data_IF_246822430023
#
_entry.id   IF_246822430023
#
_cell.length_a   1.000
_cell.length_b   1.000
_cell.length_c   1.000
_cell.angle_alpha   90.00
_cell.angle_beta   90.00
_cell.angle_gamma   90.00
#
_symmetry.space_group_name_H-M   'P 1'
#
loop_
_entity.id
_entity.type
_entity.pdbx_description
1 polymer ?
#
# COMPACT_ATOMS: atom_id res chain seq x y z
N UNK A 1 12.62 -64.30 -7.13
CA UNK A 1 13.60 -63.23 -7.18
C UNK A 1 12.54 -62.47 -7.97
N UNK A 2 12.40 -61.42 -7.84
CA UNK A 2 11.41 -61.09 -8.68
C UNK A 2 11.98 -59.46 -9.48
N UNK A 3 12.34 -58.86 -10.57
CA UNK A 3 12.95 -58.15 -11.03
C UNK A 3 12.05 -56.37 -10.66
N UNK A 4 12.89 -55.58 -9.99
CA UNK A 4 12.36 -54.54 -10.09
C UNK A 4 13.01 -53.15 -10.63
N UNK A 5 13.32 -52.94 -11.46
CA UNK A 5 13.61 -52.01 -12.53
C UNK A 5 13.28 -51.46 -13.85
N UNK A 6 11.41 -51.72 -14.03
CA UNK A 6 10.87 -51.33 -14.93
C UNK A 6 9.87 -49.82 -14.59
N UNK A 7 10.02 -49.31 -13.33
CA UNK A 7 8.91 -48.61 -13.08
C UNK A 7 9.24 -47.19 -12.83
N UNK A 8 10.94 -47.17 -12.93
CA UNK A 8 11.29 -45.77 -12.98
C UNK A 8 11.11 -44.79 -14.42
N UNK A 9 11.75 -45.50 -15.42
CA UNK A 9 11.65 -45.04 -16.53
C UNK A 9 10.31 -44.51 -17.29
N UNK A 10 9.24 -45.10 -16.72
CA UNK A 10 7.83 -44.60 -17.71
C UNK A 10 7.20 -43.35 -16.85
N UNK A 11 7.83 -43.11 -15.30
CA UNK A 11 7.21 -41.69 -14.86
C UNK A 11 8.29 -40.56 -15.44
N UNK A 12 9.54 -40.90 -15.76
CA UNK A 12 10.66 -39.20 -16.37
C UNK A 12 9.77 -39.18 -17.60
N UNK A 13 9.80 -40.01 -17.98
CA UNK A 13 9.05 -40.37 -19.64
C UNK A 13 8.08 -38.85 -19.71
N UNK A 14 6.51 -39.42 -18.59
CA UNK A 14 5.61 -38.22 -18.33
C UNK A 14 6.10 -37.21 -17.70
N UNK A 15 7.17 -36.73 -17.09
CA UNK A 15 7.07 -35.39 -16.76
C UNK A 15 7.79 -34.26 -17.78
N UNK A 16 8.06 -35.13 -18.61
CA UNK A 16 8.78 -34.09 -19.79
C UNK A 16 7.87 -34.02 -21.29
N UNK A 17 6.63 -34.97 -21.26
CA UNK A 17 5.41 -34.17 -21.91
C UNK A 17 4.95 -33.44 -21.07
N UNK A 18 4.34 -33.35 -19.92
CA UNK A 18 3.97 -32.16 -18.70
C UNK A 18 4.49 -30.65 -19.52
N UNK A 19 5.94 -30.73 -19.28
CA UNK A 19 7.05 -29.57 -19.64
C UNK A 19 6.58 -29.05 -20.97
N UNK A 20 6.50 -29.95 -22.15
CA UNK A 20 6.49 -29.13 -23.49
C UNK A 20 4.80 -28.85 -23.67
N UNK A 21 3.45 -29.06 -23.32
CA UNK A 21 2.52 -29.22 -22.96
C UNK A 21 2.17 -27.16 -22.45
N UNK A 22 3.05 -26.91 -21.54
CA UNK A 22 2.95 -25.11 -20.81
C UNK A 22 3.34 -24.15 -21.81
N UNK A 23 3.96 -24.34 -23.02
CA UNK A 23 4.56 -23.57 -23.86
C UNK A 23 3.68 -23.37 -25.16
N UNK A 24 2.56 -23.02 -25.16
CA UNK A 24 1.79 -22.42 -26.35
C UNK A 24 0.18 -22.02 -25.45
N UNK A 25 -0.04 -21.55 -24.38
CA UNK A 25 -1.24 -20.45 -24.65
C UNK A 25 -0.76 -18.88 -25.55
N UNK A 26 -1.21 -19.54 -27.03
CA UNK A 26 -2.02 -18.49 -27.64
C UNK A 26 -2.69 -17.24 -26.69
N UNK A 27 -2.39 -15.95 -26.67
CA UNK A 27 -3.65 -15.47 -26.23
C UNK A 27 -4.57 -15.16 -26.48
N UNK A 28 -5.33 -15.53 -25.35
CA UNK A 28 -6.74 -15.84 -25.63
C UNK A 28 -7.45 -14.32 -26.11
N UNK A 29 -7.76 -14.11 -27.12
CA UNK A 29 -8.72 -13.35 -27.67
C UNK A 29 -9.70 -13.35 -26.64
N UNK A 30 -9.58 -12.19 -25.58
CA UNK A 30 -10.66 -11.35 -24.57
C UNK A 30 -11.26 -11.49 -25.31
N UNK A 31 -12.58 -12.53 -25.09
CA UNK A 31 -14.03 -11.76 -25.63
C UNK A 31 -14.19 -10.31 -25.96
N UNK A 32 -14.02 -10.30 -27.08
CA UNK A 32 -14.72 -8.28 -27.47
C UNK A 32 -15.94 -8.41 -26.88
N UNK A 33 -15.85 -7.20 -26.00
CA UNK A 33 -17.18 -7.05 -24.80
C UNK A 33 -17.86 -6.16 -26.33
N UNK A 34 -19.20 -7.03 -27.02
CA UNK A 34 -19.90 -5.62 -28.14
C UNK A 34 -20.71 -5.01 -27.72
N UNK A 35 -20.39 -4.31 -26.31
CA UNK A 35 -20.85 -2.88 -26.26
C UNK A 35 -19.86 -1.71 -25.91
N UNK A 36 -18.72 -2.06 -26.71
CA UNK A 36 -17.69 -0.90 -26.89
C UNK A 36 -17.60 -0.53 -27.92
N UNK A 37 -17.42 0.86 -27.80
CA UNK A 37 -17.55 1.74 -29.23
C UNK A 37 -15.93 2.31 -29.28
N UNK A 38 -15.23 2.68 -28.82
CA UNK A 38 -13.92 3.08 -28.57
C UNK A 38 -13.06 2.91 -27.38
N UNK A 39 -12.12 2.33 -27.55
CA UNK A 39 -11.22 2.25 -26.29
C UNK A 39 -9.82 2.41 -26.74
N UNK A 40 -8.57 2.83 -25.73
CA UNK A 40 -7.35 2.74 -25.46
C UNK A 40 -6.43 2.24 -24.42
N UNK A 41 -5.77 1.19 -24.63
CA UNK A 41 -5.12 1.09 -23.44
C UNK A 41 -3.23 1.49 -23.50
N UNK A 42 -2.75 1.79 -22.25
CA UNK A 42 -1.56 2.29 -21.98
C UNK A 42 -0.94 1.68 -20.88
N UNK A 43 -0.09 1.03 -20.74
CA UNK A 43 0.89 0.65 -19.63
C UNK A 43 1.54 2.16 -19.39
N UNK A 44 1.43 2.29 -17.99
CA UNK A 44 1.18 3.68 -17.53
C UNK A 44 2.55 3.14 -15.70
N UNK A 45 3.83 3.68 -15.61
CA UNK A 45 4.69 3.33 -14.81
C UNK A 45 4.48 4.71 -13.62
N UNK A 46 4.41 3.92 -12.46
CA UNK A 46 4.21 4.62 -11.07
C UNK A 46 5.25 6.48 -10.92
N UNK A 47 6.77 6.00 -11.89
CA UNK A 47 7.46 7.41 -12.19
C UNK A 47 7.04 8.37 -12.92
N UNK A 48 6.03 7.57 -14.22
CA UNK A 48 6.01 8.77 -15.18
C UNK A 48 4.78 8.99 -14.76
N UNK A 49 3.85 8.33 -14.24
CA UNK A 49 2.14 8.70 -14.58
C UNK A 49 1.87 8.14 -16.56
N UNK A 50 0.27 9.12 -16.96
CA UNK A 50 0.24 8.65 -17.79
C UNK A 50 -1.15 9.45 -18.64
N UNK A 51 -1.27 9.94 -19.46
CA UNK A 51 -2.28 9.69 -20.40
C UNK A 51 -3.11 9.70 -21.41
N UNK A 52 -4.29 8.73 -21.12
CA UNK A 52 -5.11 8.12 -22.30
C UNK A 52 -5.89 9.14 -22.99
N UNK A 53 -6.10 9.39 -24.32
CA UNK A 53 -7.26 10.40 -24.88
C UNK A 53 -8.09 9.44 -25.96
N UNK A 54 -9.30 9.85 -25.89
CA UNK A 54 -10.59 8.78 -26.90
C UNK A 54 -10.93 10.55 -27.45
N UNK A 55 -11.52 9.83 -28.69
CA UNK A 55 -12.99 10.92 -29.49
C UNK A 55 -14.05 10.14 -29.57
N UNK A 56 -15.41 10.21 -29.48
CA UNK A 56 -16.64 9.79 -29.27
C UNK A 56 -16.61 10.06 -30.71
N UNK A 57 -17.65 9.19 -31.37
CA UNK A 57 -18.39 9.26 -33.07
C UNK A 57 -18.79 10.69 -32.75
N UNK A 58 -19.06 11.57 -31.81
CA UNK A 58 -19.25 12.66 -32.01
C UNK A 58 -19.05 14.46 -32.08
N UNK A 59 -17.55 13.61 -31.91
CA UNK A 59 -16.66 14.64 -31.68
C UNK A 59 -16.13 14.54 -30.22
N UNK A 60 -16.90 14.01 -28.93
CA UNK A 60 -16.20 14.60 -27.87
C UNK A 60 -15.13 14.19 -27.66
N UNK A 61 -14.76 14.74 -26.74
CA UNK A 61 -12.76 14.45 -26.19
C UNK A 61 -12.57 13.41 -25.13
N UNK A 62 -12.83 12.89 -24.76
CA UNK A 62 -12.23 11.99 -23.03
C UNK A 62 -11.13 12.27 -22.87
N UNK A 63 -10.27 12.40 -21.42
CA UNK A 63 -8.95 12.80 -21.57
C UNK A 63 -8.73 11.95 -20.04
N UNK A 64 -7.89 11.35 -19.77
CA UNK A 64 -7.84 10.44 -18.73
C UNK A 64 -6.36 10.87 -18.45
N UNK A 65 -5.98 11.75 -17.00
CA UNK A 65 -5.13 11.69 -16.77
C UNK A 65 -4.19 11.15 -15.29
N UNK A 66 -3.19 10.81 -15.31
CA UNK A 66 -2.78 9.66 -14.06
C UNK A 66 -1.22 10.52 -13.74
N UNK A 67 -1.68 10.90 -12.58
CA UNK A 67 -0.11 11.48 -12.40
C UNK A 67 0.84 10.80 -11.81
N UNK A 68 2.12 11.14 -11.42
CA UNK A 68 3.51 10.34 -10.73
C UNK A 68 2.85 10.01 -9.19
N UNK A 69 3.23 8.48 -9.46
CA UNK A 69 2.82 7.93 -7.91
C UNK A 69 1.53 7.79 -8.01
N UNK A 70 0.67 7.95 -8.54
CA UNK A 70 -0.84 7.64 -8.31
C UNK A 70 -0.78 5.90 -7.79
N UNK A 71 -0.54 5.44 -9.00
CA UNK A 71 -0.39 4.13 -9.23
C UNK A 71 0.83 3.22 -8.06
N UNK A 72 0.73 2.12 -7.38
CA UNK A 72 1.55 1.39 -6.78
C UNK A 72 2.74 0.70 -7.79
N UNK A 73 2.41 0.53 -8.86
CA UNK A 73 2.99 -0.92 -9.45
C UNK A 73 2.61 -0.30 -11.16
N UNK A 74 3.56 -0.72 -12.39
CA UNK A 74 2.89 -0.56 -13.50
C UNK A 74 1.95 -1.11 -13.91
N UNK A 75 0.80 -0.70 -14.37
CA UNK A 75 -0.29 -1.28 -14.78
C UNK A 75 -0.91 -1.02 -16.07
N UNK A 76 -1.00 -2.16 -16.84
CA UNK A 76 -2.15 -1.84 -18.04
C UNK A 76 -3.29 -0.94 -17.73
N UNK A 77 -3.57 0.22 -18.25
CA UNK A 77 -4.87 0.83 -17.88
C UNK A 77 -5.70 1.00 -19.12
N UNK A 78 -6.87 0.87 -19.28
CA UNK A 78 -7.91 0.72 -20.30
C UNK A 78 -9.00 1.67 -20.04
N UNK A 79 -8.83 2.95 -20.97
CA UNK A 79 -10.42 3.98 -21.23
C UNK A 79 -10.98 3.46 -22.20
N UNK A 80 -12.35 3.47 -21.70
CA UNK A 80 -13.27 2.65 -23.07
C UNK A 80 -14.38 3.96 -22.79
N UNK A 81 -15.40 4.01 -24.12
CA UNK A 81 -16.57 4.53 -23.93
C UNK A 81 -17.76 3.39 -24.90
N UNK A 82 -18.77 3.36 -23.87
CA UNK A 82 -19.42 2.32 -24.18
C UNK A 82 -20.17 2.96 -25.29
N UNK A 83 -21.34 1.81 -26.10
CA UNK A 83 -22.18 1.97 -27.01
C UNK A 83 -23.45 2.39 -26.43
N UNK A 84 -23.39 1.27 -25.64
CA UNK A 84 -25.05 1.98 -24.76
C UNK A 84 -24.54 2.76 -23.64
N UNK A 85 -25.47 3.56 -23.19
CA UNK A 85 -25.94 3.99 -22.49
C UNK A 85 -26.11 3.39 -21.42
N UNK A 86 -25.70 2.42 -20.45
CA UNK A 86 -26.14 1.39 -19.40
C UNK A 86 -27.61 2.09 -18.87
N UNK A 87 -28.00 1.49 -18.15
CA UNK A 87 -29.07 2.06 -16.95
C UNK A 87 -28.77 2.93 -16.10
N UNK A 88 -29.25 3.94 -15.77
CA UNK A 88 -28.76 5.68 -15.07
C UNK A 88 -29.34 5.86 -14.84
N UNK A 89 -29.13 6.19 -13.21
CA UNK A 89 -29.96 7.33 -12.65
C UNK A 89 -30.35 8.41 -13.75
N UNK A 90 -30.31 9.12 -14.42
CA UNK A 90 -30.03 10.39 -14.90
C UNK A 90 -30.68 9.90 -16.82
N UNK A 91 -31.52 10.84 -16.83
CA UNK A 91 -32.36 10.66 -17.96
C UNK A 91 -31.30 11.54 -18.58
N UNK A 92 -31.13 12.36 -18.52
CA UNK A 92 -30.29 13.51 -19.74
C UNK A 92 -28.39 13.30 -19.08
N UNK A 93 -28.07 12.36 -19.74
CA UNK A 93 -27.00 12.00 -20.35
C UNK A 93 -26.53 13.28 -21.56
N UNK A 94 -25.03 13.74 -20.79
CA UNK A 94 -24.37 14.62 -21.91
C UNK A 94 -23.54 13.36 -22.46
N UNK A 95 -22.89 12.07 -22.16
CA UNK A 95 -21.54 11.40 -22.80
C UNK A 95 -22.06 10.12 -21.92
N UNK A 96 -21.96 8.69 -22.94
CA UNK A 96 -21.97 7.57 -22.98
C UNK A 96 -21.26 7.18 -21.45
N UNK A 97 -21.61 6.06 -21.08
CA UNK A 97 -20.29 5.24 -19.86
C UNK A 97 -18.66 5.56 -20.38
N UNK A 98 -18.08 5.69 -19.28
CA UNK A 98 -16.92 5.61 -19.80
C UNK A 98 -16.75 4.58 -18.57
N UNK A 99 -15.68 3.69 -19.31
CA UNK A 99 -15.49 2.75 -18.45
C UNK A 99 -13.62 2.68 -18.09
N UNK A 100 -12.98 2.86 -16.89
CA UNK A 100 -11.88 2.98 -16.67
C UNK A 100 -11.60 1.18 -16.46
N UNK A 101 -10.48 0.81 -16.62
CA UNK A 101 -9.96 -0.97 -16.19
C UNK A 101 -8.26 -1.01 -15.81
N UNK A 102 -8.04 -0.88 -14.83
CA UNK A 102 -9.32 -2.38 -14.29
C UNK A 102 -9.81 -1.73 -13.30
N UNK A 103 -11.62 -1.88 -12.78
CA UNK A 103 -12.36 -1.37 -12.31
C UNK A 103 -11.55 -1.81 -10.78
N UNK A 104 -12.03 -1.01 -9.79
CA UNK A 104 -11.92 -0.99 -8.37
C UNK A 104 -10.35 -0.49 -8.27
N UNK A 105 -9.11 -0.17 -9.08
CA UNK A 105 -8.26 -0.17 -8.94
C UNK A 105 -8.12 1.37 -8.01
N UNK A 106 -7.25 1.23 -6.82
CA UNK A 106 -7.39 2.65 -5.92
C UNK A 106 -6.05 3.21 -5.75
N UNK A 107 -5.94 4.28 -6.01
CA UNK A 107 -5.23 5.85 -6.80
C UNK A 107 -4.23 6.27 -5.52
N UNK A 108 -3.39 6.12 -4.94
CA UNK A 108 -2.43 6.88 -3.76
C UNK A 108 -2.68 8.71 -4.06
N UNK A 109 -2.77 9.13 -5.36
CA UNK A 109 -3.34 10.42 -5.49
C UNK A 109 -4.24 10.58 -6.68
N UNK A 110 -4.69 11.76 -6.63
CA UNK A 110 -6.33 11.73 -7.55
C UNK A 110 -6.00 12.24 -9.33
N UNK A 111 -6.69 10.89 -9.65
CA UNK A 111 -6.87 11.13 -11.47
C UNK A 111 -7.23 11.96 -12.02
N UNK A 112 -6.69 12.81 -13.04
CA UNK A 112 -8.16 13.62 -13.54
C UNK A 112 -8.76 13.05 -14.95
N UNK A 113 -10.50 13.13 -14.88
CA UNK A 113 -11.13 13.06 -15.95
C UNK A 113 -11.66 14.09 -16.78
N UNK A 114 -11.20 14.66 -17.81
CA UNK A 114 -11.87 15.50 -18.47
C UNK A 114 -12.21 15.61 -19.59
N UNK A 115 -13.37 15.77 -19.74
CA UNK A 115 -14.57 16.14 -21.28
C UNK A 115 -14.47 17.27 -21.49
N UNK A 116 -13.75 17.28 -23.06
CA UNK A 116 -14.42 18.21 -23.69
C UNK A 116 -15.29 18.12 -24.81
N UNK A 117 -16.32 18.21 -24.75
CA UNK A 117 -17.26 18.45 -25.66
C UNK A 117 -17.40 19.21 -26.82
N UNK A 118 -18.48 18.42 -27.64
CA UNK A 118 -17.97 19.49 -28.93
C UNK A 118 -19.56 20.06 -29.53
N UNK A 119 -20.93 20.01 -28.43
CA UNK A 119 -21.53 21.10 -28.36
C UNK A 119 -20.80 21.16 -26.69
N UNK A 120 -21.88 22.85 -27.35
CA UNK A 120 -21.34 24.08 -25.74
C UNK A 120 -22.11 23.35 -24.91
N UNK A 121 -22.23 23.38 -23.64
CA UNK A 121 -22.89 22.61 -22.38
C UNK A 121 -23.86 24.32 -21.89
N UNK A 122 -25.12 23.78 -22.36
CA UNK A 122 -25.84 24.97 -22.28
C UNK A 122 -26.57 25.65 -20.49
N UNK A 123 -25.77 24.55 -19.28
CA UNK A 123 -26.28 24.81 -18.47
C UNK A 123 -24.79 24.02 -17.61
N UNK A 124 -24.21 24.76 -17.01
CA UNK A 124 -23.04 24.61 -15.87
C UNK A 124 -22.66 24.48 -14.83
N UNK A 125 -24.27 25.42 -13.96
CA UNK A 125 -24.35 24.96 -13.14
C UNK A 125 -25.16 23.32 -12.57
N UNK A 126 -25.25 23.09 -13.59
CA UNK A 126 -25.76 21.57 -12.76
C UNK A 126 -25.55 20.59 -13.85
N UNK A 127 -24.67 20.82 -14.79
CA UNK A 127 -23.72 19.94 -15.25
C UNK A 127 -22.61 18.95 -14.26
N UNK A 128 -22.73 17.96 -14.03
CA UNK A 128 -21.73 16.73 -13.32
C UNK A 128 -21.40 15.97 -14.21
N UNK A 129 -20.42 15.59 -13.57
CA UNK A 129 -18.80 14.12 -13.83
C UNK A 129 -19.68 13.36 -12.32
N UNK A 130 -19.56 11.45 -12.94
CA UNK A 130 -20.19 11.07 -11.84
C UNK A 130 -19.40 9.86 -11.94
N UNK A 131 -19.56 9.32 -10.62
CA UNK A 131 -19.24 8.28 -10.53
C UNK A 131 -20.38 7.28 -10.60
N UNK A 132 -20.63 6.18 -10.78
CA UNK A 132 -21.59 5.27 -11.22
C UNK A 132 -21.28 3.91 -10.29
N UNK A 133 -22.91 3.77 -9.00
CA UNK A 133 -22.29 2.72 -8.20
C UNK A 133 -23.25 2.12 -8.37
N UNK A 134 -24.05 1.65 -8.74
CA UNK A 134 -25.30 1.17 -9.37
C UNK A 134 -25.71 1.64 -10.88
N UNK A 135 -27.27 0.74 -11.46
CA UNK A 135 -28.04 1.38 -12.36
C UNK A 135 -28.83 2.54 -12.11
N UNK A 136 -29.09 2.75 -10.85
CA UNK A 136 -29.63 3.66 -9.85
C UNK A 136 -29.31 4.48 -8.98
N UNK A 137 -28.08 4.26 -8.83
CA UNK A 137 -27.39 5.23 -7.81
C UNK A 137 -25.79 5.88 -8.80
N UNK A 138 -25.75 7.49 -8.66
CA UNK A 138 -24.30 7.43 -8.87
C UNK A 138 -23.81 8.96 -8.16
N UNK A 139 -22.89 8.88 -7.79
CA UNK A 139 -22.16 10.22 -6.75
C UNK A 139 -21.49 11.06 -7.86
N UNK A 140 -21.60 12.14 -7.47
CA UNK A 140 -21.00 13.19 -8.51
C UNK A 140 -19.55 13.49 -7.71
N UNK A 141 -18.80 13.72 -8.71
CA UNK A 141 -17.11 13.75 -8.53
C UNK A 141 -16.88 15.07 -8.32
N UNK A 142 -16.09 15.66 -7.56
CA UNK A 142 -15.49 16.74 -7.00
C UNK A 142 -14.98 17.49 -8.28
N UNK A 143 -15.67 18.72 -8.79
CA UNK A 143 -15.65 19.61 -9.68
C UNK A 143 -14.41 20.28 -9.52
N UNK A 144 -13.35 20.17 -10.40
CA UNK A 144 -12.31 20.89 -10.44
C UNK A 144 -12.40 22.41 -11.23
N UNK A 145 -13.47 22.08 -12.20
CA UNK A 145 -13.05 23.42 -13.53
C UNK A 145 -14.69 22.51 -14.36
N UNK A 146 -15.58 23.45 -15.10
CA UNK A 146 -16.08 23.91 -15.82
C UNK A 146 -16.39 24.87 -16.96
N UNK A 147 -16.20 25.07 -17.97
CA UNK A 147 -16.35 26.21 -18.59
C UNK A 147 -18.00 25.82 -19.89
N UNK A 148 -17.91 26.35 -20.37
CA UNK A 148 -18.86 26.20 -21.83
C UNK A 148 -18.33 25.08 -22.54
N UNK A 149 -17.75 24.18 -22.76
CA UNK A 149 -17.48 23.23 -23.53
C UNK A 149 -16.71 22.02 -22.78
N UNK A 150 -16.25 22.56 -21.51
CA UNK A 150 -15.79 21.17 -21.01
C UNK A 150 -15.87 21.30 -19.37
N UNK A 151 -15.74 19.74 -18.79
CA UNK A 151 -15.59 19.95 -17.50
C UNK A 151 -14.40 19.02 -17.02
N UNK A 152 -14.14 19.08 -15.79
CA UNK A 152 -12.92 18.39 -15.37
C UNK A 152 -13.03 18.25 -13.93
N UNK A 153 -12.84 17.08 -13.23
CA UNK A 153 -13.43 16.39 -11.72
C UNK A 153 -12.10 15.50 -11.93
N UNK A 154 -11.85 15.31 -10.03
CA UNK A 154 -10.93 14.11 -9.72
C UNK A 154 -11.58 12.91 -9.48
N UNK A 155 -10.57 11.99 -9.14
CA UNK A 155 -11.49 10.76 -8.98
C UNK A 155 -10.40 9.95 -8.16
N UNK A 156 -10.03 9.02 -7.42
CA UNK A 156 -9.57 8.26 -6.41
C UNK A 156 -9.51 6.74 -6.73
N UNK A 157 -10.16 6.33 -7.98
CA UNK A 157 -10.20 4.80 -8.59
C UNK A 157 -10.65 4.81 -9.47
N UNK A 158 -10.56 3.63 -10.24
CA UNK A 158 -10.75 3.28 -11.18
C UNK A 158 -12.34 2.41 -11.35
N UNK A 159 -13.76 2.93 -12.42
CA UNK A 159 -15.00 2.51 -12.24
C UNK A 159 -15.42 2.93 -13.57
N UNK A 160 -16.54 2.71 -13.79
CA UNK A 160 -17.56 3.63 -14.22
C UNK A 160 -18.11 5.20 -14.48
N UNK A 161 -17.90 5.68 -14.74
CA UNK A 161 -18.42 7.28 -15.23
C UNK A 161 -18.91 7.65 -16.14
N UNK A 162 -19.60 8.78 -16.00
CA UNK A 162 -20.36 9.75 -16.93
C UNK A 162 -21.04 11.33 -16.79
N UNK A 163 -21.77 11.54 -17.94
CA UNK A 163 -21.66 13.14 -17.42
C UNK A 163 -23.17 13.51 -17.48
N UNK A 164 -23.91 14.38 -17.04
CA UNK A 164 -24.73 14.45 -17.02
C UNK A 164 -25.67 15.98 -16.90
N UNK A 165 -26.49 16.41 -16.85
CA UNK A 165 -27.42 17.32 -16.95
C UNK A 165 -29.04 17.24 -15.90
N UNK A 166 -28.96 16.35 -14.66
CA UNK A 166 -29.54 16.05 -13.84
C UNK A 166 -31.01 17.38 -13.55
N UNK A 167 -32.01 16.63 -14.06
CA UNK A 167 -33.43 17.34 -13.43
C UNK A 167 -33.35 17.54 -11.81
N UNK A 168 -34.13 18.52 -11.54
CA UNK A 168 -34.27 18.44 -10.28
C UNK A 168 -35.01 17.17 -9.43
N UNK A 169 -35.71 16.80 -9.66
CA UNK A 169 -36.53 15.38 -8.95
C UNK A 169 -35.05 14.44 -8.79
N UNK A 170 -34.30 14.41 -9.93
CA UNK A 170 -33.36 13.39 -9.85
C UNK A 170 -32.11 13.89 -9.26
N UNK A 171 -31.86 15.46 -8.92
CA UNK A 171 -31.09 15.64 -7.85
C UNK A 171 -31.50 15.29 -6.03
N UNK A 172 -32.92 15.45 -6.20
CA UNK A 172 -33.21 14.88 -4.65
C UNK A 172 -33.55 13.79 -4.50
N UNK A 173 -33.33 12.74 -5.32
CA UNK A 173 -33.43 11.16 -5.34
C UNK A 173 -32.25 10.78 -4.96
N UNK A 174 -31.18 11.06 -6.35
CA UNK A 174 -29.94 10.79 -5.79
C UNK A 174 -29.37 11.21 -4.53
N UNK A 175 -29.55 12.32 -3.95
CA UNK A 175 -28.95 13.37 -2.76
C UNK A 175 -29.46 11.84 -2.00
N UNK A 176 -30.97 12.20 -1.89
CA UNK A 176 -31.16 10.86 -0.33
C UNK A 176 -30.74 9.21 -0.61
N UNK A 177 -30.28 8.63 -2.00
CA UNK A 177 -29.65 7.74 -1.89
C UNK A 177 -28.18 7.77 -0.80
N UNK A 178 -27.62 9.38 -1.80
CA UNK A 178 -26.20 9.73 -1.01
C UNK A 178 -26.33 9.37 0.32
N UNK A 179 -27.62 10.07 0.50
CA UNK A 179 -27.17 10.14 2.29
C UNK A 179 -27.39 9.01 3.29
N UNK A 180 -28.35 7.93 2.92
CA UNK A 180 -28.53 6.68 3.14
C UNK A 180 -27.48 5.58 2.76
N UNK A 181 -26.67 5.65 1.73
CA UNK A 181 -25.28 5.25 1.53
C UNK A 181 -24.26 4.86 2.62
N UNK A 182 -23.92 3.75 2.82
CA UNK A 182 -23.32 3.77 3.99
C UNK A 182 -21.34 2.82 3.57
N UNK A 183 -20.38 3.61 3.76
CA UNK A 183 -19.14 2.50 3.50
C UNK A 183 -18.65 1.92 4.44
N UNK A 184 -19.07 0.01 4.67
CA UNK A 184 -18.62 -0.83 5.42
C UNK A 184 -17.26 -1.04 6.15
N UNK A 185 -16.55 -0.56 4.95
CA UNK A 185 -14.96 -0.55 5.21
C UNK A 185 -14.48 0.59 5.99
N UNK A 186 -13.96 0.61 7.14
CA UNK A 186 -13.66 1.51 7.59
C UNK A 186 -12.00 2.07 7.40
N UNK A 187 -11.84 1.01 6.76
CA UNK A 187 -9.68 1.32 5.94
C UNK A 187 -9.92 1.81 4.80
N UNK A 188 -10.94 1.79 4.32
CA UNK A 188 -11.40 2.65 2.97
C UNK A 188 -12.10 4.12 3.04
N UNK A 189 -10.41 4.40 3.32
CA UNK A 189 -11.02 6.25 3.22
C UNK A 189 -11.49 7.30 2.15
N UNK A 190 -11.03 6.49 1.18
CA UNK A 190 -11.21 6.46 -0.31
C UNK A 190 -12.75 6.80 -0.81
N UNK A 191 -13.35 5.45 -0.63
CA UNK A 191 -14.97 5.48 -1.04
C UNK A 191 -15.55 6.00 -0.23
N UNK A 192 -15.03 6.57 1.20
CA UNK A 192 -15.58 7.20 2.43
C UNK A 192 -15.73 8.44 1.86
N UNK A 193 -14.71 9.49 1.60
CA UNK A 193 -13.79 10.49 0.83
C UNK A 193 -15.13 11.09 -0.53
N UNK A 194 -14.70 9.63 -1.10
CA UNK A 194 -15.75 10.19 -2.31
C UNK A 194 -17.18 10.26 -1.95
N UNK A 195 -17.68 10.01 -1.12
CA UNK A 195 -19.39 9.92 -0.99
C UNK A 195 -19.13 10.98 -0.20
N UNK A 196 -18.90 11.07 0.90
CA UNK A 196 -18.34 12.82 1.78
C UNK A 196 -18.63 13.87 0.39
N UNK A 197 -17.32 13.74 -0.47
CA UNK A 197 -17.26 14.83 -1.58
C UNK A 197 -18.58 14.75 -2.60
N UNK A 198 -19.48 13.21 -2.98
CA UNK A 198 -20.16 13.77 -3.45
C UNK A 198 -21.69 13.98 -3.13
N UNK A 199 -21.83 14.05 -1.55
CA UNK A 199 -22.84 14.43 -0.76
C UNK A 199 -22.63 16.18 0.04
N UNK A 200 -21.61 16.57 -0.42
CA UNK A 200 -21.34 18.24 -0.62
C UNK A 200 -21.36 18.62 -2.05
N UNK A 201 -21.10 18.18 -2.98
CA UNK A 201 -21.61 18.34 -4.57
C UNK A 201 -23.18 18.39 -4.56
N UNK A 202 -24.11 16.87 -4.21
CA UNK A 202 -25.44 17.58 -3.72
C UNK A 202 -26.22 18.58 -3.11
N UNK A 203 -25.55 18.76 -2.01
CA UNK A 203 -25.99 19.98 -1.34
C UNK A 203 -25.76 21.32 -2.10
N UNK A 204 -24.49 22.13 -2.84
CA UNK A 204 -24.80 22.23 -3.71
C UNK A 204 -25.59 22.77 -4.94
N UNK A 205 -26.07 21.49 -5.57
CA UNK A 205 -27.01 21.07 -6.49
C UNK A 205 -28.52 21.74 -5.76
N UNK A 206 -28.71 21.21 -4.46
CA UNK A 206 -29.86 21.22 -3.83
C UNK A 206 -30.23 22.65 -3.51
N UNK A 207 -28.98 23.71 -3.18
CA UNK A 207 -29.58 25.06 -2.94
C UNK A 207 -29.23 25.60 -4.60
N UNK A 208 -28.55 25.24 -5.36
CA UNK A 208 -28.75 25.75 -6.89
C UNK A 208 -30.16 26.03 -7.31
N UNK A 209 -30.69 24.36 -7.03
CA UNK A 209 -32.42 24.10 -6.92
C UNK A 209 -33.54 25.09 -6.42
N UNK A 210 -33.29 25.54 -5.38
CA UNK A 210 -33.95 26.36 -4.33
C UNK A 210 -34.90 25.35 -3.13
N UNK A 211 -34.11 24.38 -2.89
CA UNK A 211 -33.98 23.18 -1.98
C UNK A 211 -33.30 23.82 -0.73
N UNK A 212 -33.71 24.53 -0.08
CA UNK A 212 -32.18 25.17 0.98
C UNK A 212 -32.48 24.09 2.07
N UNK A 213 -33.68 24.05 2.83
CA UNK A 213 -33.99 23.37 3.48
C UNK A 213 -33.24 21.55 3.50
N UNK A 214 -33.65 21.13 2.25
CA UNK A 214 -33.15 19.87 2.22
C UNK A 214 -31.37 19.83 2.36
N UNK A 215 -31.25 20.69 1.68
CA UNK A 215 -29.62 21.20 1.91
C UNK A 215 -29.30 21.03 2.71
N UNK A 216 -29.32 21.70 3.93
CA UNK A 216 -29.04 21.91 5.39
C UNK A 216 -28.96 20.84 6.14
N UNK A 217 -30.43 19.93 5.85
CA UNK A 217 -30.65 18.72 6.51
C UNK A 217 -29.74 17.86 6.06
N UNK A 218 -29.64 17.56 4.43
CA UNK A 218 -28.15 16.83 4.43
C UNK A 218 -26.83 17.48 4.72
N UNK A 219 -26.38 18.30 5.02
CA UNK A 219 -25.40 19.03 5.58
C UNK A 219 -25.16 18.38 6.94
N UNK A 220 -26.26 18.50 7.96
CA UNK A 220 -26.41 17.70 9.03
C UNK A 220 -26.31 16.28 9.39
N UNK A 221 -26.61 16.01 8.50
CA UNK A 221 -26.48 14.38 8.35
C UNK A 221 -25.75 14.03 7.69
N UNK A 222 -24.86 14.39 6.92
CA UNK A 222 -23.11 14.43 6.44
C UNK A 222 -22.14 14.42 7.64
N UNK A 223 -22.55 15.54 8.12
CA UNK A 223 -21.56 15.80 9.63
C UNK A 223 -21.85 15.01 10.54
N UNK A 224 -22.76 14.40 11.16
CA UNK A 224 -22.82 13.02 11.85
C UNK A 224 -22.45 11.90 11.74
N UNK A 225 -22.45 11.73 9.82
CA UNK A 225 -22.00 10.06 9.17
C UNK A 225 -20.55 10.36 9.17
N UNK A 226 -19.68 11.61 9.38
CA UNK A 226 -18.66 11.77 9.45
C UNK A 226 -17.58 11.61 11.07
N UNK A 227 -18.67 11.92 11.75
CA UNK A 227 -18.47 11.52 13.31
C UNK A 227 -18.83 10.31 13.50
N UNK A 228 -19.56 9.06 13.01
CA UNK A 228 -20.05 8.20 13.53
C UNK A 228 -18.87 7.33 12.68
N UNK A 229 -18.65 7.34 11.84
CA UNK A 229 -17.46 6.99 10.48
C UNK A 229 -16.15 6.40 11.42
N UNK A 230 -15.77 8.11 11.80
CA UNK A 230 -14.55 8.35 12.25
C UNK A 230 -14.34 7.90 13.35
N UNK A 231 -15.13 7.82 14.21
CA UNK A 231 -15.15 7.24 15.54
C UNK A 231 -15.06 5.95 15.41
N UNK A 232 -16.11 5.20 14.67
CA UNK A 232 -16.05 3.32 14.61
C UNK A 232 -14.45 3.17 13.97
N UNK A 233 -13.77 4.20 13.02
CA UNK A 233 -12.35 3.76 12.74
C UNK A 233 -11.65 3.95 13.88
N UNK A 234 -11.64 4.91 14.65
CA UNK A 234 -10.83 4.82 15.72
C UNK A 234 -11.16 3.74 16.84
N UNK A 235 -12.27 3.18 16.74
CA UNK A 235 -12.44 2.21 18.05
C UNK A 235 -11.76 1.00 17.37
N UNK A 236 -10.78 0.57 16.24
CA UNK A 236 -10.22 -0.25 15.14
C UNK A 236 -8.74 -0.54 16.74
N UNK A 237 -8.64 -1.33 16.49
CA UNK A 237 -7.10 -1.44 16.82
C UNK A 237 -6.22 -1.11 16.49
N UNK A 238 -4.74 -0.22 16.73
CA UNK A 238 -3.84 -0.14 15.94
C UNK A 238 -3.10 -1.26 15.24
N UNK A 239 -3.15 -1.99 13.61
CA UNK A 239 -2.37 -2.66 13.71
C UNK A 239 -0.80 -2.47 13.83
N UNK A 240 0.00 -3.58 14.02
CA UNK A 240 1.86 -3.67 14.05
C UNK A 240 2.05 -2.74 13.48
N UNK A 241 2.01 -2.68 12.23
CA UNK A 241 2.58 -1.81 11.35
C UNK A 241 1.48 -0.73 11.07
N UNK A 242 0.85 0.22 11.13
CA UNK A 242 1.05 1.51 10.95
C UNK A 242 0.82 2.57 10.30
N UNK A 243 2.36 2.34 9.79
CA UNK A 243 2.55 3.85 9.14
C UNK A 243 2.69 3.41 7.68
N UNK A 244 2.04 2.82 7.15
CA UNK A 244 1.33 2.67 5.82
C UNK A 244 -0.11 3.20 5.43
N UNK A 245 -0.86 2.67 5.13
CA UNK A 245 -2.13 2.21 5.06
C UNK A 245 -3.19 3.09 5.84
N UNK A 246 -2.60 2.72 7.05
CA UNK A 246 -3.67 3.14 8.50
C UNK A 246 -3.23 4.38 8.64
N UNK A 247 -2.02 5.00 8.64
CA UNK A 247 -1.94 6.47 9.05
C UNK A 247 -2.37 7.60 7.56
N UNK A 248 -1.97 6.81 6.63
CA UNK A 248 -3.05 7.35 5.57
C UNK A 248 -4.63 7.78 5.68
N UNK A 249 -4.98 7.07 6.24
CA UNK A 249 -6.42 6.83 6.76
C UNK A 249 -6.72 7.42 7.77
N UNK A 250 -6.03 7.31 8.67
CA UNK A 250 -6.03 7.91 9.77
C UNK A 250 -5.86 9.99 9.41
N UNK A 251 -4.85 10.48 8.65
CA UNK A 251 -4.76 11.43 8.27
C UNK A 251 -5.95 12.19 7.46
N UNK A 252 -6.04 11.06 6.21
CA UNK A 252 -7.45 11.74 5.92
C UNK A 252 -8.59 12.15 6.25
N UNK A 253 -9.39 10.89 7.15
CA UNK A 253 -10.17 11.38 8.56
C UNK A 253 -10.04 12.63 9.28
N UNK A 254 -8.63 12.68 9.83
CA UNK A 254 -8.53 13.89 10.52
C UNK A 254 -8.67 15.04 9.55
N UNK A 255 -8.38 15.06 8.53
CA UNK A 255 -8.47 16.02 7.32
C UNK A 255 -10.39 16.27 7.52
N UNK A 256 -11.13 15.46 7.08
CA UNK A 256 -12.55 15.43 7.19
C UNK A 256 -13.08 15.89 8.72
N UNK A 257 -12.45 15.46 9.69
CA UNK A 257 -13.33 15.76 11.08
C UNK A 257 -12.90 17.19 10.81
N UNK A 258 -11.72 17.79 10.75
CA UNK A 258 -11.11 19.28 10.82
C UNK A 258 -12.11 20.23 9.98
N UNK A 259 -11.77 19.93 9.08
CA UNK A 259 -12.98 20.77 7.80
C UNK A 259 -14.38 20.83 7.94
N UNK A 260 -14.91 19.57 8.16
CA UNK A 260 -16.43 18.99 8.16
C UNK A 260 -17.46 19.38 9.69
N UNK A 261 -16.88 18.49 10.40
CA UNK A 261 -17.54 18.74 11.80
C UNK A 261 -16.84 19.92 13.02
N UNK A 262 -17.60 20.31 13.52
CA UNK A 262 -17.77 21.38 14.82
C UNK A 262 -17.72 20.30 16.09
N UNK A 263 -17.68 19.09 15.99
CA UNK A 263 -17.48 17.98 17.07
C UNK A 263 -15.98 17.95 17.35
N UNK A 264 -15.60 18.73 18.71
CA UNK A 264 -14.29 19.23 19.35
C UNK A 264 -13.91 17.60 20.03
N UNK A 265 -14.88 17.19 20.62
CA UNK A 265 -14.36 15.93 21.22
C UNK A 265 -13.96 14.83 19.94
N UNK A 266 -14.42 14.72 18.90
CA UNK A 266 -14.19 14.21 17.84
C UNK A 266 -12.48 14.68 17.52
N UNK A 267 -12.49 16.16 16.93
CA UNK A 267 -11.13 16.38 16.55
C UNK A 267 -10.14 16.17 17.64
N UNK A 268 -10.35 16.66 18.73
CA UNK A 268 -9.29 16.38 19.88
C UNK A 268 -8.75 14.50 19.57
N UNK A 269 -9.90 13.44 19.79
CA UNK A 269 -9.78 12.30 19.70
C UNK A 269 -8.56 11.88 18.44
N UNK A 270 -8.95 12.35 17.10
CA UNK A 270 -8.23 12.22 16.11
C UNK A 270 -6.52 12.28 16.20
N UNK A 271 -6.46 14.05 17.01
CA UNK A 271 -5.12 14.61 17.44
C UNK A 271 -4.39 13.73 17.93
N UNK A 272 -5.39 12.95 19.39
CA UNK A 272 -4.48 11.95 20.02
C UNK A 272 -3.73 10.54 19.02
N UNK A 273 -4.88 10.41 18.30
CA UNK A 273 -4.40 9.21 17.70
C UNK A 273 -3.40 9.50 16.55
N UNK A 274 -3.13 10.64 15.77
CA UNK A 274 -2.77 11.03 14.96
C UNK A 274 -0.84 11.35 16.00
N UNK A 275 -0.82 11.72 17.06
CA UNK A 275 0.24 11.58 17.86
C UNK A 275 0.96 10.49 17.70
N UNK A 276 0.05 9.51 18.69
CA UNK A 276 0.30 8.16 18.42
C UNK A 276 0.64 7.44 17.30
N UNK A 277 0.44 7.07 16.32
CA UNK A 277 0.89 7.21 14.96
C UNK A 277 1.80 7.42 14.78
N UNK A 278 1.45 8.77 14.89
CA UNK A 278 3.23 9.47 14.12
C UNK A 278 4.07 9.03 15.34
N UNK A 279 4.52 9.11 16.51
CA UNK A 279 5.26 8.21 17.63
C UNK A 279 6.02 7.07 16.92
N UNK A 280 5.02 6.28 16.33
CA UNK A 280 5.34 4.32 15.92
C UNK A 280 5.94 4.81 14.90
N UNK A 281 5.61 5.63 14.01
CA UNK A 281 6.10 5.97 12.35
C UNK A 281 7.78 6.60 12.62
N UNK A 282 8.08 7.70 13.23
CA UNK A 282 9.23 8.29 13.17
C UNK A 282 10.05 8.05 12.77
N UNK A 283 11.04 6.93 13.81
CA UNK A 283 12.31 6.48 13.87
C UNK A 283 11.70 4.99 13.58
N UNK A 284 12.33 4.90 12.21
CA UNK A 284 12.37 3.42 12.41
C UNK A 284 13.48 2.90 11.55
N UNK A 285 14.05 1.73 11.55
CA UNK A 285 15.15 1.34 10.47
C UNK A 285 15.71 -0.09 10.77
N UNK A 286 16.69 -0.44 10.23
CA UNK A 286 17.24 -2.07 10.23
C UNK A 286 18.13 -2.09 10.73
N UNK A 287 18.62 -3.11 11.22
CA UNK A 287 20.12 -3.52 11.99
C UNK A 287 20.78 -4.30 10.62
N UNK A 288 21.89 -4.08 9.86
CA UNK A 288 21.99 -5.13 8.43
C UNK A 288 23.30 -5.62 10.09
N UNK A 289 23.35 -7.29 9.50
CA UNK A 289 24.30 -8.40 10.17
C UNK A 289 25.01 -8.46 8.90
N UNK A 290 26.65 -7.99 9.25
CA UNK A 290 27.61 -8.64 8.05
C UNK A 290 28.69 -9.14 8.91
N UNK A 291 28.42 -10.17 9.56
CA UNK A 291 29.81 -10.45 10.30
C UNK A 291 30.60 -11.78 9.66
N UNK A 292 32.14 -11.78 9.66
CA UNK A 292 32.31 -12.86 9.23
C UNK A 292 34.05 -13.32 10.25
N UNK A 293 33.87 -14.43 10.76
CA UNK A 293 35.06 -14.68 11.55
C UNK A 293 35.24 -15.99 11.16
N UNK A 294 36.84 -15.98 11.38
CA UNK A 294 38.27 -17.41 10.92
C UNK A 294 38.89 -18.02 12.07
N UNK A 295 38.54 -18.79 12.91
CA UNK A 295 38.87 -19.08 13.94
C UNK A 295 39.48 -21.25 13.91
N UNK A 296 40.18 -21.33 14.78
CA UNK A 296 40.55 -22.93 14.67
C UNK A 296 39.82 -23.31 15.28
N UNK A 297 39.73 -24.52 15.65
CA UNK A 297 39.43 -25.48 16.73
C UNK A 297 39.43 -27.44 16.10
N UNK A 298 39.43 -27.83 16.75
CA UNK A 298 39.63 -29.39 16.43
C UNK A 298 40.27 -30.07 15.49
N UNK A 299 41.51 -29.09 14.94
CA UNK A 299 42.34 -29.27 14.04
C UNK A 299 42.18 -28.62 13.02
N UNK A 300 40.84 -28.00 12.44
CA UNK A 300 40.65 -27.40 11.47
C UNK A 300 40.92 -25.98 11.30
N UNK A 301 40.32 -25.46 10.36
CA UNK A 301 39.90 -23.84 10.41
C UNK A 301 38.36 -23.99 9.95
N UNK A 302 37.53 -23.12 10.72
CA UNK A 302 36.45 -22.60 10.92
C UNK A 302 36.44 -21.39 10.29
N UNK A 303 35.44 -21.19 9.11
CA UNK A 303 35.32 -20.04 8.60
C UNK A 303 33.64 -19.72 9.26
N UNK A 304 33.45 -18.77 9.44
CA UNK A 304 31.74 -18.09 9.60
C UNK A 304 31.11 -17.07 9.28
N UNK A 305 30.10 -16.99 8.15
CA UNK A 305 29.24 -16.08 7.81
C UNK A 305 28.05 -15.55 8.60
N UNK A 306 27.76 -14.74 9.18
CA UNK A 306 26.09 -14.14 9.87
C UNK A 306 25.78 -13.06 8.99
N UNK A 307 24.62 -12.85 8.28
CA UNK A 307 23.65 -12.41 7.53
C UNK A 307 22.43 -12.46 7.46
N UNK A 308 21.84 -10.78 7.84
CA UNK A 308 20.69 -10.28 7.92
C UNK A 308 20.31 -9.34 8.29
N UNK A 309 18.84 -8.46 8.43
CA UNK A 309 18.39 -7.51 8.57
C UNK A 309 17.39 -7.61 9.89
N UNK A 310 17.57 -7.08 11.01
CA UNK A 310 16.55 -6.83 12.07
C UNK A 310 16.04 -5.53 12.23
N UNK A 311 14.60 -5.46 11.91
CA UNK A 311 14.06 -4.05 12.27
C UNK A 311 13.88 -3.50 13.75
N UNK A 312 13.82 -1.83 13.64
CA UNK A 312 13.57 -1.79 14.97
C UNK A 312 12.71 -0.65 14.83
N UNK A 313 12.56 0.33 15.95
CA UNK A 313 11.60 0.90 16.51
C UNK A 313 12.42 1.81 17.37
N UNK A 314 12.28 3.89 17.06
CA UNK A 314 12.70 3.97 18.19
C UNK A 314 11.41 5.03 18.90
N UNK A 315 10.96 4.61 20.24
CA UNK A 315 10.07 5.11 20.99
C UNK A 315 10.60 6.52 21.10
N UNK A 316 9.66 7.88 20.67
CA UNK A 316 10.25 9.19 20.43
C UNK A 316 9.02 10.05 21.84
N UNK A 317 7.83 9.47 22.27
CA UNK A 317 6.99 9.91 23.01
C UNK A 317 6.83 9.74 24.43
N UNK A 318 6.15 8.37 24.41
CA UNK A 318 5.91 7.44 26.00
C UNK A 318 7.39 7.34 26.81
N UNK A 319 7.23 7.95 27.87
CA UNK A 319 8.26 7.35 29.09
C UNK A 319 8.84 5.71 28.77
N UNK A 320 10.06 5.44 28.46
CA UNK A 320 11.19 6.21 28.59
C UNK A 320 11.29 6.72 27.24
N UNK A 321 11.57 7.69 26.99
CA UNK A 321 11.65 8.61 25.52
C UNK A 321 13.25 7.96 25.03
N UNK A 322 12.90 8.00 23.55
CA UNK A 322 14.42 7.10 23.34
C UNK A 322 14.20 5.38 23.54
N UNK A 323 13.17 5.02 24.04
CA UNK A 323 13.56 3.59 24.16
C UNK A 323 13.33 2.67 22.67
N UNK A 324 14.34 1.87 22.01
CA UNK A 324 14.18 1.25 21.20
C UNK A 324 14.19 -0.05 21.24
N UNK A 325 12.92 -0.95 20.34
CA UNK A 325 12.94 -2.15 20.38
C UNK A 325 13.01 -2.94 18.90
N UNK A 326 13.35 -3.79 18.37
CA UNK A 326 13.32 -4.10 17.29
C UNK A 326 13.24 -6.45 17.62
N UNK A 327 12.98 -6.54 16.51
CA UNK A 327 13.27 -8.23 17.06
C UNK A 327 13.46 -8.75 15.13
N UNK A 328 13.91 -9.92 15.02
CA UNK A 328 14.44 -10.45 13.31
C UNK A 328 15.15 -11.71 13.47
N UNK A 329 15.27 -12.34 12.74
CA UNK A 329 16.42 -13.86 12.29
C UNK A 329 17.52 -13.22 11.66
N UNK A 330 18.49 -14.02 11.75
CA UNK A 330 20.06 -13.63 11.18
C UNK A 330 20.09 -14.92 10.99
N UNK A 331 21.19 -15.31 9.89
CA UNK A 331 21.56 -16.33 9.33
C UNK A 331 22.60 -16.48 9.36
N UNK A 332 23.41 -18.09 9.77
CA UNK A 332 24.60 -18.27 10.49
C UNK A 332 24.55 -19.53 9.01
N UNK A 333 26.28 -18.89 8.35
CA UNK A 333 26.79 -20.17 7.33
C UNK A 333 27.95 -20.58 8.01
N UNK A 334 28.78 -21.55 8.29
CA UNK A 334 30.33 -22.10 8.57
C UNK A 334 30.19 -23.20 7.77
N UNK A 335 31.77 -23.17 7.26
CA UNK A 335 32.17 -23.94 6.94
C UNK A 335 33.72 -24.66 7.71
N UNK A 336 33.58 -25.49 7.80
CA UNK A 336 35.06 -26.54 8.97
C UNK A 336 35.77 -26.93 7.83
N UNK A 337 36.91 -26.48 7.91
CA UNK A 337 38.33 -27.40 7.04
C UNK A 337 39.08 -28.43 7.74
N UNK A 338 39.29 -29.69 7.46
CA UNK A 338 39.77 -30.11 8.39
C UNK A 338 40.21 -31.86 7.68
N UNK A 339 40.39 -32.58 7.88
CA UNK A 339 40.20 -34.05 7.42
C UNK A 339 38.58 -34.61 7.16
N UNK A 340 37.99 -34.09 8.10
CA UNK A 340 36.57 -33.98 7.44
C UNK A 340 36.01 -32.53 6.66
N UNK A 341 34.93 -32.11 6.05
CA UNK A 341 34.76 -31.00 5.76
C UNK A 341 33.07 -30.88 6.62
N UNK A 342 33.43 -29.77 7.93
CA UNK A 342 31.63 -29.37 8.40
C UNK A 342 31.05 -28.18 7.78
N UNK A 343 29.67 -28.52 7.53
CA UNK A 343 28.70 -27.90 7.25
C UNK A 343 27.80 -26.87 8.05
N UNK A 344 27.83 -25.30 8.85
CA UNK A 344 26.88 -25.45 9.59
C UNK A 344 26.27 -24.85 9.00
N UNK A 345 24.44 -24.67 9.88
CA UNK A 345 23.49 -24.00 9.15
C UNK A 345 22.39 -23.60 10.34
N UNK A 346 22.69 -22.65 10.33
CA UNK A 346 21.85 -21.98 11.63
C UNK A 346 21.39 -20.90 12.05
N UNK A 347 20.00 -20.67 12.12
CA UNK A 347 19.26 -19.46 12.33
C UNK A 347 19.72 -18.45 13.65
N UNK A 348 19.65 -17.45 13.98
CA UNK A 348 19.77 -16.61 14.69
C UNK A 348 18.35 -15.80 15.74
N UNK A 349 17.70 -16.15 16.18
CA UNK A 349 16.67 -14.78 16.79
C UNK A 349 17.78 -13.74 17.38
N UNK A 350 17.11 -12.66 17.41
CA UNK A 350 17.71 -11.29 17.65
C UNK A 350 16.41 -10.19 18.10
N UNK A 351 16.95 -10.12 19.35
CA UNK A 351 16.46 -9.23 20.14
C UNK A 351 17.05 -7.68 20.33
N UNK A 352 16.34 -6.70 19.46
CA UNK A 352 17.38 -5.67 19.72
C UNK A 352 16.37 -4.77 21.01
N UNK A 353 17.01 -4.07 22.19
CA UNK A 353 16.69 -2.85 23.08
C UNK A 353 17.42 -1.68 23.13
N UNK A 354 17.28 -0.76 24.01
CA UNK A 354 18.67 0.34 23.96
C UNK A 354 17.79 1.42 23.95
N UNK A 355 18.33 2.36 23.50
CA UNK A 355 17.86 3.59 23.80
C UNK A 355 18.66 4.77 22.78
N UNK A 356 18.03 5.91 22.58
CA UNK A 356 18.23 6.65 21.56
C UNK A 356 19.06 8.08 22.94
N UNK A 357 19.96 8.43 22.80
CA UNK A 357 20.42 9.54 23.74
C UNK A 357 21.07 10.86 22.72
N UNK A 358 21.16 12.12 22.90
CA UNK A 358 21.61 13.32 22.28
C UNK A 358 23.20 13.25 23.12
N UNK A 359 24.01 13.47 22.11
CA UNK A 359 25.75 13.89 22.87
C UNK A 359 25.28 15.29 23.45
N UNK A 360 26.92 15.32 23.41
CA UNK A 360 27.02 16.93 24.44
C UNK A 360 26.73 18.09 23.10
N UNK A 361 26.76 17.69 21.98
CA UNK A 361 26.91 18.65 20.71
C UNK A 361 25.17 18.66 20.26
N UNK A 362 24.41 17.51 20.28
CA UNK A 362 22.87 17.52 20.32
C UNK A 362 23.11 16.53 19.29
N UNK A 363 23.84 15.63 18.54
CA UNK A 363 23.67 14.61 17.71
C UNK A 363 23.25 13.42 18.25
N UNK A 364 22.08 13.08 17.81
CA UNK A 364 20.91 11.79 18.41
C UNK A 364 21.99 10.47 17.90
N UNK A 365 22.20 9.68 19.14
CA UNK A 365 23.12 8.26 19.10
C UNK A 365 21.71 7.02 19.27
N UNK A 366 22.21 6.49 18.82
CA UNK A 366 21.63 4.77 19.38
C UNK A 366 22.35 3.75 19.70
N UNK A 367 21.96 3.56 21.32
CA UNK A 367 22.70 2.42 21.93
C UNK A 367 21.79 1.59 21.98
N UNK A 368 22.26 0.62 20.85
CA UNK A 368 21.70 -1.16 20.94
C UNK A 368 22.41 -1.83 22.29
N UNK A 369 21.52 -2.73 22.28
CA UNK A 369 21.55 -4.23 23.27
C UNK A 369 21.10 -5.17 22.17
N UNK A 370 21.89 -6.01 21.75
CA UNK A 370 21.60 -6.68 20.99
C UNK A 370 21.21 -8.53 21.53
N UNK A 371 20.48 -8.89 21.71
CA UNK A 371 20.30 -10.36 22.71
C UNK A 371 20.12 -11.56 21.38
N UNK A 372 20.88 -12.13 21.38
CA UNK A 372 20.57 -13.50 20.37
C UNK A 372 20.99 -14.69 20.73
N UNK A 373 20.06 -15.81 20.16
CA UNK A 373 19.68 -16.87 20.34
C UNK A 373 19.74 -17.77 18.74
N UNK A 374 20.80 -18.98 19.11
CA UNK A 374 21.29 -19.72 17.68
C UNK A 374 20.50 -21.31 18.42
N UNK A 375 19.98 -21.14 16.98
CA UNK A 375 19.85 -23.19 16.39
C UNK A 375 19.64 -23.10 15.43
N UNK A 376 20.40 -24.60 14.73
CA UNK A 376 20.71 -25.01 13.89
C UNK A 376 21.38 -26.29 14.02
N UNK A 377 22.21 -26.94 13.06
CA UNK A 377 22.43 -27.96 12.78
C UNK A 377 24.16 -27.45 12.01
N UNK A 378 25.06 -28.74 12.34
CA UNK A 378 26.27 -28.56 11.73
C UNK A 378 26.04 -30.35 11.05
N UNK A 379 26.64 -30.34 9.93
CA UNK A 379 27.06 -31.71 8.99
C UNK A 379 28.05 -31.62 8.81
N UNK A 380 28.79 -32.85 9.08
CA UNK A 380 29.97 -33.37 8.91
C UNK A 380 30.25 -34.37 8.43
N UNK A 381 31.14 -34.48 6.79
CA UNK A 381 31.38 -35.53 5.73
C UNK A 381 33.08 -35.52 6.09
N UNK A 382 33.10 -37.05 6.63
CA UNK A 382 34.47 -37.35 6.24
C UNK A 382 34.70 -38.50 5.23
N UNK A 383 35.72 -39.04 5.60
CA UNK A 383 35.93 -39.94 3.78
C UNK A 383 35.15 -41.58 4.01
N UNK A 384 35.20 -42.14 5.80
CA UNK A 384 34.48 -42.80 6.29
C UNK A 384 32.69 -42.72 6.51
N UNK A 385 32.14 -41.50 5.73
CA UNK A 385 30.70 -41.60 6.18
C UNK A 385 30.62 -39.57 6.90
N UNK A 386 29.07 -39.41 6.61
CA UNK A 386 28.46 -38.62 7.17
C UNK A 386 27.69 -38.36 8.13
N UNK A 387 28.15 -37.42 9.06
CA UNK A 387 26.72 -37.12 10.57
C UNK A 387 26.27 -35.45 10.26
N UNK A 388 25.16 -35.74 10.91
CA UNK A 388 24.49 -34.12 11.04
C UNK A 388 24.51 -34.52 12.68
N UNK A 389 24.50 -33.41 13.02
CA UNK A 389 24.34 -33.02 14.70
C UNK A 389 23.80 -31.58 15.14
N UNK A 390 23.27 -31.71 16.10
CA UNK A 390 22.65 -30.48 16.75
C UNK A 390 23.69 -29.16 16.90
N UNK A 391 23.49 -28.30 16.45
CA UNK A 391 24.39 -26.83 16.82
C UNK A 391 23.57 -25.81 17.79
N UNK A 392 23.47 -25.80 18.94
CA UNK A 392 22.58 -24.66 19.79
C UNK A 392 24.34 -23.82 20.31
N UNK A 393 24.78 -22.87 19.55
CA UNK A 393 25.41 -22.07 20.55
C UNK A 393 25.12 -21.24 21.89
N UNK A 394 25.76 -21.06 23.03
CA UNK A 394 25.11 -20.24 23.88
C UNK A 394 24.53 -18.75 23.92
N UNK A 395 23.44 -18.21 24.22
CA UNK A 395 22.84 -16.91 24.15
C UNK A 395 23.92 -15.80 23.97
N UNK A 396 24.31 -15.08 23.48
CA UNK A 396 25.05 -14.54 23.22
C UNK A 396 24.68 -12.75 23.02
N UNK A 397 24.99 -11.93 23.59
CA UNK A 397 24.64 -10.42 24.06
C UNK A 397 25.35 -9.23 23.37
N UNK A 398 25.68 -8.53 22.79
CA UNK A 398 26.32 -7.25 22.16
C UNK A 398 25.24 -6.12 22.20
N UNK A 399 26.70 -4.58 22.74
CA UNK A 399 25.99 -3.26 22.61
C UNK A 399 26.82 -2.87 21.03
N UNK A 400 26.07 -1.68 21.52
CA UNK A 400 27.24 -0.71 19.51
C UNK A 400 26.06 0.23 20.19
N UNK A 401 27.08 1.28 19.60
CA UNK A 401 26.74 2.59 19.61
C UNK A 401 26.57 3.32 18.10
N UNK A 402 26.21 4.00 17.68
CA UNK A 402 25.63 4.38 16.17
C UNK A 402 25.26 5.89 16.33
N UNK A 403 26.04 6.33 15.44
CA UNK A 403 25.51 7.87 14.97
C UNK A 403 24.11 7.66 14.51
N UNK A 404 23.04 8.30 14.48
CA UNK A 404 22.02 7.83 13.98
C UNK A 404 21.94 8.90 12.29
N UNK A 405 22.88 8.17 11.77
CA UNK A 405 22.79 8.26 10.05
C UNK A 405 23.11 7.10 9.30
N UNK A 406 22.16 7.41 8.25
CA UNK A 406 22.27 6.30 7.28
C UNK A 406 23.45 5.61 6.61
N UNK A 407 23.96 4.38 6.93
CA UNK A 407 24.81 3.17 6.27
C UNK A 407 25.92 3.34 7.74
N UNK A 408 25.77 4.38 8.28
CA UNK A 408 26.77 4.37 9.95
C UNK A 408 26.92 2.64 10.33
N UNK A 409 27.88 2.34 10.23
CA UNK A 409 28.96 1.05 10.53
C UNK A 409 29.65 1.14 11.52
N UNK A 410 29.55 0.12 12.33
CA UNK A 410 30.21 -0.23 13.63
C UNK A 410 30.96 -1.55 13.13
N UNK A 411 32.33 -1.65 14.10
CA UNK A 411 33.28 -2.82 13.46
C UNK A 411 33.77 -3.27 14.47
N UNK A 412 33.22 -4.35 15.19
CA UNK A 412 34.35 -4.62 16.51
C UNK A 412 35.08 -6.36 15.81
N UNK A 413 36.25 -6.29 16.68
CA UNK A 413 36.71 -7.68 16.38
C UNK A 413 36.00 -8.87 16.74
N UNK A 414 35.96 -10.22 16.13
CA UNK A 414 35.21 -11.36 17.00
C UNK A 414 35.93 -11.30 18.34
N UNK A 415 35.24 -12.32 19.28
CA UNK A 415 35.73 -12.49 20.83
C UNK A 415 37.22 -13.80 20.95
N UNK A 416 36.93 -14.20 19.75
CA UNK A 416 37.88 -15.54 18.83
C UNK A 416 38.28 -15.72 17.81
N UNK A 417 39.90 -15.86 17.35
CA UNK A 417 40.03 -15.60 15.79
C UNK A 417 40.29 -14.74 15.67
N UNK A 418 40.15 -14.80 14.00
CA UNK A 418 40.26 -13.76 13.19
C UNK A 418 38.79 -12.91 12.29
N UNK A 419 38.83 -11.64 12.05
CA UNK A 419 37.45 -11.44 11.17
C UNK A 419 37.29 -10.07 11.93
N UNK A 420 35.79 -9.89 11.65
CA UNK A 420 34.97 -8.95 12.16
C UNK A 420 33.44 -8.92 12.48
N UNK A 421 32.89 -8.89 13.90
CA UNK A 421 31.41 -8.22 13.64
C UNK A 421 31.12 -6.79 13.14
N UNK A 422 30.59 -6.98 12.01
CA UNK A 422 29.75 -5.37 11.29
C UNK A 422 28.71 -5.23 11.58
N UNK A 423 28.24 -4.25 12.13
CA UNK A 423 26.77 -3.89 11.90
C UNK A 423 26.64 -2.36 10.93
N UNK A 424 25.79 -2.37 10.29
CA UNK A 424 25.39 -1.50 9.44
C UNK A 424 23.98 -1.07 9.70
N UNK A 425 23.36 0.08 10.25
CA UNK A 425 22.77 0.87 10.28
C UNK A 425 21.96 1.67 9.05
N UNK A 426 20.38 1.30 9.08
CA UNK A 426 20.01 1.82 8.30
C UNK A 426 18.43 2.44 8.94
N UNK A 427 18.67 3.78 8.44
CA UNK A 427 17.41 4.36 9.12
C UNK A 427 16.16 4.84 7.62
N UNK A 428 15.43 4.40 8.02
CA UNK A 428 13.78 4.85 7.57
C UNK A 428 13.23 6.24 7.99
N UNK A 429 13.74 7.12 7.53
CA UNK A 429 12.83 8.82 8.09
C UNK A 429 11.55 8.56 6.98
N UNK A 430 10.59 8.59 7.88
CA UNK A 430 9.47 8.43 7.13
C UNK A 430 9.41 10.43 6.69
N UNK A 431 9.52 10.79 5.99
CA UNK A 431 9.35 12.75 4.85
C UNK A 431 7.74 13.17 5.88
#
# INVERSE_FOLDING_TARGET
>A
MEPLNQKCFLFSFFLIIILFLTISCKEDSNPVDADVQIQTTKNISPKEGGTLELTSSAGDKIILTIPKYALGETKSVTLQLLNKTEANPFSNNLINTIRILPDGLKLKHPAQLKIIFNNAITDTTRTILYCRKTSDFAIPLAKKEITNNSITSEMYHFSDYGGSKPGNQEIIEQSNKANSSSVTDLMDWQSFSDLVRGILEYIELLQAIGEDQLANQLLESLEQKIIDHVNAFLDLPIPDDPCGYYQQALFKYGEMAQLLTSNQQLINRVGDRIMDIRNRCFIRGELEYDHYMTFSAGGGIINRTIKGVVPFIVNTYNEPYGEISGSGTVNWNGIEQSVCIGTETVVGNVILSGEMESDNVGYPWLNFEMNETWAGSVTVVCPNGSATYPLNPPPSSSSARFLMEEGYTVVQPPPVGSGQFKWILHIQFQP
#
